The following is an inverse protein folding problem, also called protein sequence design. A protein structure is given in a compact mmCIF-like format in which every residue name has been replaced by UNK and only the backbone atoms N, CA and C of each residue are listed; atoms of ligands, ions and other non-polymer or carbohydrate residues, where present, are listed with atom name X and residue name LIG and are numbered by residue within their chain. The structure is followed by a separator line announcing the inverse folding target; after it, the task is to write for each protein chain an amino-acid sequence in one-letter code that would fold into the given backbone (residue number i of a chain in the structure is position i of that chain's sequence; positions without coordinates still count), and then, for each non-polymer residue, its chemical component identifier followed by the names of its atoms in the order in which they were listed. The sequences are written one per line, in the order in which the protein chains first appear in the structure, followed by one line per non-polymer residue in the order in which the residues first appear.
data_IF_431996596816
#
_entry.id   IF_431996596816
#
_cell.length_a   1.000
_cell.length_b   1.000
_cell.length_c   1.000
_cell.angle_alpha   90.00
_cell.angle_beta   90.00
_cell.angle_gamma   90.00
#
_symmetry.space_group_name_H-M   'P 1'
#
loop_
_entity.id
_entity.type
_entity.pdbx_description
1 polymer ?
#
# COMPACT_ATOMS: atom_id res chain seq x y z
N UNK A 1 9.67 -11.25 -17.20
CA UNK A 1 8.31 -9.98 -16.97
C UNK A 1 7.90 -9.67 -15.73
N UNK A 2 8.77 -8.86 -15.18
CA UNK A 2 8.66 -8.42 -13.80
C UNK A 2 7.77 -7.47 -13.16
N UNK A 3 7.08 -8.24 -12.13
CA UNK A 3 5.90 -7.87 -11.47
C UNK A 3 6.03 -6.75 -10.61
N UNK A 4 5.96 -5.72 -11.39
CA UNK A 4 6.06 -4.02 -11.24
C UNK A 4 4.82 -3.05 -11.46
N UNK A 5 3.41 -4.27 -10.95
CA UNK A 5 2.23 -3.11 -11.17
C UNK A 5 2.07 -1.64 -10.64
N UNK A 6 2.91 -1.08 -11.93
CA UNK A 6 2.75 0.48 -11.32
C UNK A 6 1.08 0.86 -11.94
N UNK A 7 0.20 0.38 -10.94
CA UNK A 7 -1.42 0.33 -11.22
C UNK A 7 -1.84 2.02 -11.93
N UNK A 8 -0.99 2.57 -12.00
CA UNK A 8 -1.47 4.34 -13.05
C UNK A 8 -2.15 4.90 -12.22
N UNK A 9 -2.70 4.68 -10.64
CA UNK A 9 -3.49 5.30 -9.48
C UNK A 9 -2.46 5.79 -8.52
N UNK A 10 -1.39 6.70 -8.86
CA UNK A 10 0.00 7.15 -8.26
C UNK A 10 -0.66 8.45 -8.01
N UNK A 11 -1.19 8.86 -7.22
CA UNK A 11 -1.32 10.50 -6.87
C UNK A 11 0.03 10.61 -5.77
N UNK A 12 1.26 11.12 -6.87
CA UNK A 12 2.30 11.41 -5.77
C UNK A 12 1.95 12.99 -5.36
N UNK A 13 2.38 13.38 -4.10
CA UNK A 13 2.53 14.47 -3.14
C UNK A 13 3.16 15.51 -3.32
N UNK A 14 3.42 16.33 -2.77
CA UNK A 14 4.28 17.93 -2.87
C UNK A 14 5.69 17.30 -2.82
N UNK A 15 6.32 16.59 -2.12
CA UNK A 15 7.19 15.92 -1.89
C UNK A 15 7.61 14.68 -2.94
N UNK A 16 6.48 14.78 -4.31
CA UNK A 16 7.10 13.58 -5.12
C UNK A 16 6.67 12.25 -4.70
N UNK A 17 6.05 11.59 -3.53
CA UNK A 17 5.90 10.70 -2.85
C UNK A 17 3.96 9.91 -3.35
N UNK A 18 4.81 8.36 -3.63
CA UNK A 18 3.48 7.99 -3.90
C UNK A 18 2.47 8.02 -2.93
N UNK A 19 1.16 8.33 -2.40
CA UNK A 19 0.41 8.33 -1.26
C UNK A 19 -0.03 6.62 -1.47
N UNK A 20 0.12 5.86 -2.59
CA UNK A 20 -0.36 4.74 -2.59
C UNK A 20 0.22 3.37 -1.72
N UNK A 21 1.64 4.14 -2.58
CA UNK A 21 3.13 2.53 -2.35
C UNK A 21 4.21 3.25 -1.58
N UNK A 22 4.24 4.89 -1.19
CA UNK A 22 5.58 5.03 0.04
C UNK A 22 6.72 5.55 -1.10
N UNK A 23 6.70 4.87 -2.16
CA UNK A 23 7.91 5.59 -3.46
C UNK A 23 8.44 6.66 -3.87
N UNK A 24 9.17 7.46 -3.85
CA UNK A 24 9.06 8.66 -4.55
C UNK A 24 8.91 8.79 -6.53
N UNK A 25 8.70 9.59 -6.66
CA UNK A 25 8.90 9.52 -7.99
C UNK A 25 10.40 9.17 -8.61
N UNK A 26 11.52 9.13 -7.97
CA UNK A 26 13.07 9.15 -8.65
C UNK A 26 13.15 7.50 -8.14
N UNK A 27 12.72 6.67 -7.41
CA UNK A 27 12.37 5.46 -7.24
C UNK A 27 11.58 4.86 -8.11
N UNK A 28 10.25 5.22 -8.20
CA UNK A 28 9.79 4.76 -9.32
C UNK A 28 10.36 4.52 -10.68
N UNK A 29 10.80 5.90 -11.64
CA UNK A 29 11.84 5.68 -12.90
C UNK A 29 12.89 5.30 -12.37
N UNK A 30 13.58 5.52 -11.52
CA UNK A 30 14.69 4.33 -10.98
C UNK A 30 14.55 2.56 -11.32
N UNK A 31 13.23 2.33 -11.02
CA UNK A 31 12.69 0.72 -10.32
C UNK A 31 13.91 0.30 -11.43
N UNK A 32 13.74 0.38 -12.82
CA UNK A 32 14.04 -1.26 -14.00
C UNK A 32 15.45 -0.96 -13.49
N UNK A 33 16.81 0.23 -13.60
CA UNK A 33 17.99 0.22 -13.50
C UNK A 33 18.39 0.05 -11.91
N UNK A 34 17.62 -0.40 -11.15
CA UNK A 34 17.93 -0.60 -9.26
C UNK A 34 18.41 -2.32 -9.20
N UNK A 35 19.53 -2.36 -8.87
CA UNK A 35 19.80 -3.46 -8.33
C UNK A 35 19.06 -4.09 -7.67
N UNK A 36 18.69 -5.38 -7.10
CA UNK A 36 18.22 -6.18 -6.21
C UNK A 36 18.12 -5.57 -4.97
N UNK A 37 19.05 -5.55 -4.00
CA UNK A 37 19.53 -4.88 -2.84
C UNK A 37 18.94 -3.10 -2.93
N UNK A 38 18.94 -2.40 -3.75
CA UNK A 38 18.51 -0.87 -4.25
C UNK A 38 16.85 -1.27 -3.64
N UNK A 39 16.74 -2.65 -4.49
CA UNK A 39 15.10 -2.53 -4.70
C UNK A 39 14.86 -2.84 -3.29
N UNK A 40 14.91 -3.75 -2.48
CA UNK A 40 14.29 -4.24 -1.48
C UNK A 40 14.86 -2.81 -0.67
N UNK A 41 15.67 -1.82 -0.38
CA UNK A 41 15.97 -0.78 0.16
C UNK A 41 15.02 0.22 0.07
N UNK A 42 14.61 0.55 -1.33
CA UNK A 42 13.28 1.14 -1.80
C UNK A 42 12.29 0.51 -1.37
N UNK A 43 12.00 -0.51 -1.05
CA UNK A 43 10.48 -1.03 -0.74
C UNK A 43 10.26 -0.77 1.16
N UNK A 44 11.44 -0.77 1.77
CA UNK A 44 11.46 -0.76 3.12
C UNK A 44 11.08 0.79 3.00
N UNK A 45 11.89 1.72 2.66
CA UNK A 45 11.72 3.28 3.19
C UNK A 45 10.36 3.52 2.41
N UNK A 46 9.96 3.07 1.54
CA UNK A 46 8.18 3.05 1.19
C UNK A 46 7.48 2.55 2.11
N UNK A 47 8.10 1.84 2.77
CA UNK A 47 6.65 1.14 3.95
C UNK A 47 6.79 2.32 5.19
N UNK A 48 7.98 2.40 5.35
CA UNK A 48 8.13 2.99 7.04
C UNK A 48 7.48 4.84 6.28
N UNK A 49 7.70 5.36 5.46
CA UNK A 49 7.15 6.85 4.83
C UNK A 49 5.27 6.40 4.86
N UNK A 50 5.03 5.14 4.82
CA UNK A 50 3.40 4.90 4.56
C UNK A 50 3.13 4.92 6.16
N UNK A 51 4.22 4.08 6.77
CA UNK A 51 3.83 3.94 8.06
C UNK A 51 3.25 5.20 9.06
N UNK A 52 4.55 6.34 8.77
CA UNK A 52 4.84 7.62 9.41
C UNK A 52 3.73 8.56 8.58
N UNK A 53 2.93 8.42 7.68
CA UNK A 53 1.80 9.21 6.99
C UNK A 53 0.46 8.90 7.87
N UNK A 54 0.21 7.64 8.01
CA UNK A 54 -0.81 6.97 8.70
C UNK A 54 -0.97 7.29 10.19
N UNK A 55 -1.87 8.94 10.12
CA UNK A 55 -2.38 9.02 10.85
C UNK A 55 -2.91 7.77 12.03
N UNK A 56 -3.22 7.28 12.84
CA UNK A 56 -3.54 6.48 13.51
C UNK A 56 -4.94 6.56 13.51
N UNK A 57 -5.86 6.94 12.52
CA UNK A 57 -6.90 7.04 12.54
C UNK A 57 -8.23 6.13 11.27
N UNK A 58 -6.71 5.30 10.55
CA UNK A 58 -7.91 4.00 9.38
C UNK A 58 -7.32 2.82 10.31
N UNK A 59 -7.44 2.49 11.49
CA UNK A 59 -7.52 1.04 11.75
C UNK A 59 -9.05 0.81 11.59
N UNK A 60 -9.79 1.33 10.66
CA UNK A 60 -11.42 0.84 10.94
C UNK A 60 -11.49 0.28 9.60
N UNK A 61 -11.05 -0.56 8.75
CA UNK A 61 -12.11 -1.34 7.98
C UNK A 61 -11.30 -2.82 7.92
N UNK A 62 -11.50 -3.76 8.19
CA UNK A 62 -11.95 -4.95 7.51
C UNK A 62 -12.56 -6.01 8.44
N UNK A 63 -13.80 -5.46 8.26
CA UNK A 63 -14.99 -6.33 8.72
C UNK A 63 -14.75 -7.90 8.45
N UNK A 64 -14.50 -8.62 9.47
CA UNK A 64 -15.00 -10.48 9.12
C UNK A 64 -15.86 -10.55 10.38
N UNK A 65 -16.76 -10.28 10.44
CA UNK A 65 -18.05 -10.71 10.98
C UNK A 65 -19.36 -10.50 10.06
N UNK A 66 -18.98 -11.91 9.18
CA UNK A 66 -20.46 -12.07 8.26
C UNK A 66 -21.16 -12.95 9.12
N UNK A 67 -21.69 -12.43 10.12
CA UNK A 67 -23.58 -12.44 10.59
C UNK A 67 -24.59 -13.35 9.22
N UNK A 68 -24.30 -14.81 9.30
CA UNK A 68 -24.92 -15.89 8.56
C UNK A 68 -26.58 -16.05 9.33
N UNK A 69 -27.25 -14.99 9.32
CA UNK A 69 -28.53 -15.31 9.79
C UNK A 69 -28.97 -16.72 9.06
N UNK A 70 -29.36 -17.59 10.02
CA UNK A 70 -31.14 -18.47 9.39
C UNK A 70 -31.50 -19.06 11.09
N UNK A 71 -32.51 -18.78 11.72
CA UNK A 71 -33.71 -19.60 11.51
C UNK A 71 -33.37 -20.72 13.09
N UNK A 72 -34.06 -20.10 14.20
CA UNK A 72 -34.70 -20.55 15.48
C UNK A 72 -36.17 -20.30 14.96
N UNK A 73 -36.91 -21.71 14.87
CA UNK A 73 -38.27 -21.63 14.92
C UNK A 73 -38.87 -22.16 16.35
N UNK A 74 -39.80 -20.55 17.01
CA UNK A 74 -40.16 -21.55 18.55
C UNK A 74 -41.72 -21.79 17.88
N UNK A 75 -41.90 -23.30 18.69
CA UNK A 75 -43.03 -23.90 18.69
C UNK A 75 -43.46 -24.23 20.46
#
# INVERSE_FOLDING_TARGET
MDKAPCQRNCCLDQDDICLGCGRSLTEICGWHQADAAQKQQILAQAEQRLTAKKRPADVLTSAQAVDQASRGKPS
#
